data_IF_934928357087
#
_entry.id   IF_934928357087
#
_cell.length_a   1.000
_cell.length_b   1.000
_cell.length_c   1.000
_cell.angle_alpha   90.00
_cell.angle_beta   90.00
_cell.angle_gamma   90.00
#
_symmetry.space_group_name_H-M   'P 1'
#
loop_
_entity.id
_entity.type
_entity.pdbx_description
1 polymer ?
#
# COMPACT_ATOMS: atom_id res chain seq x y z
N UNK A 1 -4.41 -8.77 10.55
CA UNK A 1 -3.40 -9.23 9.87
C UNK A 1 -2.01 -9.82 9.73
N UNK A 2 -0.88 -10.51 9.72
CA UNK A 2 0.10 -10.32 9.30
C UNK A 2 0.67 -9.81 7.89
N UNK A 3 1.50 -9.21 8.19
CA UNK A 3 2.28 -8.44 6.71
C UNK A 3 2.34 -9.44 5.60
N UNK A 4 1.87 -9.52 4.34
CA UNK A 4 1.53 -10.34 3.39
C UNK A 4 3.36 -9.25 2.35
N UNK A 5 3.73 -10.46 1.76
CA UNK A 5 4.66 -10.51 1.28
C UNK A 5 4.77 -10.83 -0.27
N UNK A 6 4.42 -10.10 -1.44
CA UNK A 6 4.71 -10.33 -2.88
C UNK A 6 5.45 -9.76 -3.48
N UNK A 7 6.66 -10.83 -3.61
CA UNK A 7 7.91 -9.91 -5.05
C UNK A 7 8.75 -8.82 -3.84
N UNK A 8 8.83 -7.91 -4.42
CA UNK A 8 9.26 -6.52 -3.41
C UNK A 8 8.56 -5.68 -2.73
N UNK A 9 7.37 -6.25 -2.63
CA UNK A 9 5.95 -5.68 -1.76
C UNK A 9 5.44 -6.26 -0.69
N UNK A 10 5.76 -5.37 0.60
CA UNK A 10 5.11 -5.94 1.89
C UNK A 10 3.79 -4.86 2.52
N UNK A 11 2.76 -5.94 2.56
CA UNK A 11 1.52 -4.82 2.94
C UNK A 11 1.46 -5.33 4.00
N UNK A 12 0.63 -4.52 4.64
CA UNK A 12 -0.15 -4.33 6.53
C UNK A 12 -1.05 -3.64 7.05
N UNK A 13 -1.41 -3.82 8.15
CA UNK A 13 -2.76 -2.53 8.68
C UNK A 13 -2.29 -2.09 9.86
N UNK A 14 -2.32 -0.55 9.90
CA UNK A 14 -2.47 -0.33 11.30
C UNK A 14 -4.08 0.43 11.46
N UNK A 15 -4.41 -0.43 12.99
CA UNK A 15 -4.41 -1.44 13.79
C UNK A 15 -4.25 -2.43 12.76
N UNK A 16 -3.49 -3.73 13.10
CA UNK A 16 -3.03 -5.02 12.43
C UNK A 16 -4.89 -5.72 12.24
N UNK A 17 -5.70 -5.39 12.87
CA UNK A 17 -7.05 -6.29 12.53
C UNK A 17 -7.86 -5.12 12.72
N UNK A 18 -8.12 -4.41 11.56
CA UNK A 18 -9.36 -3.26 11.63
C UNK A 18 -10.68 -4.15 12.27
N UNK A 19 -11.05 -2.62 12.70
CA UNK A 19 -12.12 -2.35 13.21
C UNK A 19 -13.68 -1.70 12.64
N UNK A 20 -14.42 -2.31 12.53
CA UNK A 20 -15.36 -1.76 11.69
C UNK A 20 -15.82 -0.23 12.25
N UNK A 21 -16.04 1.01 11.59
CA UNK A 21 -16.16 2.77 11.72
C UNK A 21 -15.05 2.85 12.38
N UNK A 22 -13.83 2.30 12.50
CA UNK A 22 -12.68 2.73 12.98
C UNK A 22 -11.60 2.76 11.61
N UNK A 23 -10.97 4.28 11.56
CA UNK A 23 -10.08 4.71 10.61
C UNK A 23 -8.84 3.54 10.89
N UNK A 24 -8.33 3.18 9.86
CA UNK A 24 -7.30 2.65 9.73
C UNK A 24 -5.98 2.62 8.71
N UNK A 25 -5.06 2.46 8.71
CA UNK A 25 -4.02 2.43 7.60
C UNK A 25 -3.47 1.35 7.28
N UNK A 26 -3.45 1.14 5.69
CA UNK A 26 -2.67 0.33 5.09
C UNK A 26 -1.39 1.03 4.35
N UNK A 27 -0.23 0.26 5.32
CA UNK A 27 1.23 0.25 4.28
C UNK A 27 1.42 -0.34 4.11
N UNK A 28 2.06 0.32 2.85
CA UNK A 28 3.02 -0.26 1.74
C UNK A 28 4.67 -0.32 1.55
N UNK A 29 5.25 -1.42 2.01
CA UNK A 29 7.05 -1.10 1.70
C UNK A 29 7.28 -2.27 0.27
N UNK A 30 8.17 -0.89 -0.03
CA UNK A 30 8.54 -1.60 -1.63
C UNK A 30 10.28 -1.91 -0.72
N UNK A 31 10.74 -3.12 -1.09
CA UNK A 31 12.25 -3.32 -0.81
C UNK A 31 13.08 -3.01 -2.38
N UNK A 32 14.08 -2.08 -2.02
CA UNK A 32 14.59 -1.37 -3.32
C UNK A 32 15.86 -2.45 -3.31
N UNK A 33 16.70 -2.65 -4.48
CA UNK A 33 17.95 -2.93 -4.67
C UNK A 33 19.11 -2.00 -3.78
N UNK A 34 20.28 -2.35 -3.31
CA UNK A 34 21.71 -1.61 -2.53
C UNK A 34 21.74 -0.57 -3.64
N UNK A 35 21.79 0.26 -3.48
CA UNK A 35 22.67 1.86 -3.98
C UNK A 35 21.21 2.31 -4.88
N UNK A 36 20.14 1.83 -4.53
CA UNK A 36 18.63 2.61 -5.14
C UNK A 36 19.12 3.91 -4.28
N UNK A 37 19.47 5.39 -5.09
CA UNK A 37 19.23 6.67 -3.95
C UNK A 37 18.06 7.82 -4.33
N UNK A 38 17.29 7.15 -5.26
CA UNK A 38 16.43 8.07 -6.00
C UNK A 38 14.96 7.56 -5.89
N UNK A 39 14.25 6.47 -5.14
CA UNK A 39 13.13 5.98 -5.25
C UNK A 39 12.12 6.71 -5.40
N UNK A 40 11.41 7.65 -6.23
CA UNK A 40 10.00 8.24 -6.64
C UNK A 40 9.02 7.93 -6.21
N UNK A 41 8.01 8.88 -5.59
CA UNK A 41 6.90 8.40 -5.71
C UNK A 41 6.00 8.40 -7.00
N UNK A 42 6.67 8.83 -7.90
CA UNK A 42 6.10 8.68 -9.14
C UNK A 42 6.70 8.07 -10.10
N UNK A 43 7.58 6.92 -9.10
CA UNK A 43 8.15 5.41 -9.78
C UNK A 43 7.18 4.84 -9.19
N UNK A 44 5.97 4.72 -8.03
CA UNK A 44 5.64 3.96 -7.35
C UNK A 44 3.72 4.52 -8.24
N UNK A 45 3.10 3.38 -8.73
CA UNK A 45 1.48 3.69 -8.70
C UNK A 45 1.17 2.87 -8.23
N UNK A 46 -0.67 2.88 -8.23
CA UNK A 46 -1.53 1.73 -7.44
C UNK A 46 -2.48 2.35 -7.35
N UNK A 47 -3.80 1.77 -6.78
CA UNK A 47 -5.07 1.46 -6.79
C UNK A 47 -5.66 0.81 -5.54
N UNK A 48 -6.13 1.00 -4.94
CA UNK A 48 -6.75 0.01 -3.32
C UNK A 48 -8.67 0.16 -3.41
N UNK A 49 -8.86 -1.01 -3.41
CA UNK A 49 -10.16 -1.17 -3.59
C UNK A 49 -10.82 -1.82 -2.43
N UNK A 50 -11.64 -1.41 -2.20
CA UNK A 50 -12.37 -1.68 -0.59
C UNK A 50 -13.52 -2.72 -1.04
N UNK A 51 -14.16 -3.39 -0.38
CA UNK A 51 -15.23 -4.38 -0.33
C UNK A 51 -16.84 -3.49 -0.44
N UNK A 52 -16.20 -2.23 0.43
CA UNK A 52 -17.16 -1.13 0.59
C UNK A 52 -17.34 -0.17 -0.04
N UNK A 53 -17.35 -0.45 -1.60
CA UNK A 53 -16.77 0.74 -2.26
C UNK A 53 -16.03 1.27 -2.76
N UNK A 54 -15.27 1.75 -1.46
CA UNK A 54 -13.79 2.67 -1.61
C UNK A 54 -12.90 2.18 -2.30
N UNK A 55 -12.56 3.23 -3.14
CA UNK A 55 -11.47 3.20 -3.53
C UNK A 55 -10.45 4.53 -3.80
N UNK A 56 -8.93 4.39 -4.01
CA UNK A 56 -8.28 5.10 -3.78
C UNK A 56 -7.12 4.77 -4.60
N UNK A 57 -6.44 5.55 -5.75
CA UNK A 57 -5.25 5.62 -6.56
C UNK A 57 -4.32 6.18 -5.13
N UNK A 58 -2.87 5.87 -5.76
CA UNK A 58 -1.62 6.36 -4.75
C UNK A 58 -0.42 6.52 -5.84
N UNK A 59 0.39 7.17 -5.52
CA UNK A 59 1.80 7.36 -6.15
C UNK A 59 1.94 8.30 -7.28
N UNK A 60 2.17 8.10 -8.53
CA UNK A 60 2.64 8.92 -9.58
C UNK A 60 0.94 10.11 -10.16
N UNK A 61 0.99 11.40 -9.74
CA UNK A 61 -0.31 12.28 -10.05
C UNK A 61 -1.17 11.94 -8.41
N UNK A 62 -1.05 10.98 -7.98
CA UNK A 62 -1.79 10.95 -6.59
C UNK A 62 -1.21 11.22 -4.96
N UNK A 63 -1.93 11.94 -4.41
CA UNK A 63 -0.99 12.37 -3.57
C UNK A 63 -1.46 11.06 -2.27
N UNK A 64 -0.35 10.05 -1.55
CA UNK A 64 -0.75 9.18 -0.58
C UNK A 64 -0.78 10.12 0.79
N UNK A 65 -1.15 9.48 1.81
CA UNK A 65 -1.01 9.88 3.31
C UNK A 65 0.39 10.24 4.06
N UNK A 66 1.37 9.45 3.50
CA UNK A 66 2.72 9.56 3.34
C UNK A 66 3.37 8.79 2.43
N UNK A 67 4.41 9.09 2.22
CA UNK A 67 5.53 8.66 1.37
C UNK A 67 7.13 8.91 2.16
N UNK A 68 7.87 7.91 2.35
CA UNK A 68 8.95 8.12 2.90
C UNK A 68 10.05 6.92 2.09
N UNK A 69 11.44 7.60 1.69
CA UNK A 69 12.02 6.49 1.49
C UNK A 69 13.28 6.53 2.25
N UNK A 70 13.75 5.15 2.24
CA UNK A 70 15.52 5.33 2.88
C UNK A 70 16.26 4.27 1.99
N UNK A 71 16.96 4.03 2.40
CA UNK A 71 18.44 3.22 1.36
C UNK A 71 17.75 2.36 1.19
N UNK A 72 17.63 1.25 1.41
CA UNK A 72 16.78 0.19 0.68
C UNK A 72 15.15 -0.12 0.55
N UNK A 73 14.50 1.17 1.41
CA UNK A 73 13.49 0.92 0.70
C UNK A 73 12.62 1.87 0.62
N UNK A 74 10.80 1.91 0.57
CA UNK A 74 10.19 3.22 0.32
C UNK A 74 8.86 2.71 1.03
N UNK A 75 8.47 3.47 1.79
CA UNK A 75 6.91 3.39 2.62
C UNK A 75 6.09 4.27 1.87
N UNK A 76 4.64 3.46 2.07
CA UNK A 76 3.69 4.46 1.56
C UNK A 76 3.05 4.33 2.44
N UNK A 77 1.94 5.27 3.07
CA UNK A 77 0.81 5.32 3.89
C UNK A 77 -0.38 5.22 3.30
N UNK A 78 -1.54 4.89 3.14
CA UNK A 78 -2.77 5.48 2.61
C UNK A 78 -3.31 5.12 3.91
N UNK A 79 -4.42 5.87 4.48
CA UNK A 79 -5.33 6.51 5.00
C UNK A 79 -6.70 5.94 4.96
N UNK A 80 -7.52 4.93 5.07
CA UNK A 80 -8.81 4.40 4.35
C UNK A 80 -9.78 4.70 6.06
N UNK A 81 -10.69 5.18 5.60
CA UNK A 81 -11.98 5.66 6.26
C UNK A 81 -12.67 3.90 7.00
N UNK A 82 -13.03 4.21 8.27
CA UNK A 82 -13.68 2.96 8.26
C UNK A 82 -15.21 2.81 8.10
N UNK A 83 -15.58 1.52 7.76
CA UNK A 83 -16.94 1.18 7.03
C UNK A 83 -17.28 0.19 7.89
N UNK A 84 -18.89 -0.15 7.83
CA UNK A 84 -19.64 -1.19 7.77
C UNK A 84 -19.04 -2.30 8.03
N UNK A 85 -18.54 -2.92 6.62
CA UNK A 85 -18.30 -4.40 7.00
C UNK A 85 -16.98 -4.08 5.18
N UNK A 86 -16.08 -3.82 6.08
CA UNK A 86 -14.54 -4.02 6.07
C UNK A 86 -14.03 -5.72 5.24
N UNK A 87 -14.63 -6.37 4.72
CA UNK A 87 -14.08 -7.92 4.22
C UNK A 87 -12.88 -8.02 3.86
N UNK A 88 -12.17 -7.02 2.53
CA UNK A 88 -11.35 -7.68 2.00
C UNK A 88 -11.26 -6.03 1.17
N UNK A 89 -10.05 -5.66 0.98
CA UNK A 89 -9.37 -4.47 0.56
C UNK A 89 -8.17 -5.28 -0.94
N UNK A 90 -8.10 -5.05 -1.67
CA UNK A 90 -7.41 -5.28 -2.90
C UNK A 90 -6.52 -4.45 -3.23
N UNK A 91 -4.98 -4.53 -3.19
CA UNK A 91 -4.35 -3.31 -3.66
C UNK A 91 -3.45 -3.60 -4.92
N UNK A 92 -3.67 -3.04 -5.94
CA UNK A 92 -2.93 -3.19 -7.07
C UNK A 92 -1.79 -2.00 -7.42
N UNK A 93 -0.07 -2.50 -7.16
CA UNK A 93 0.76 -2.06 -6.68
C UNK A 93 1.56 -2.39 -8.31
N UNK A 94 2.20 -1.22 -8.66
CA UNK A 94 3.35 -1.17 -9.57
C UNK A 94 4.46 -0.48 -9.15
N UNK A 95 5.78 -0.79 -9.15
CA UNK A 95 6.91 -0.21 -9.19
C UNK A 95 7.75 0.02 -11.30
N UNK A 96 7.61 0.98 -11.62
CA UNK A 96 8.29 1.92 -13.04
C UNK A 96 9.67 1.29 -12.93
N UNK A 97 10.23 1.61 -11.69
CA UNK A 97 11.85 1.32 -11.34
C UNK A 97 12.27 0.01 -11.02
N UNK A 98 11.19 -1.16 -10.49
CA UNK A 98 11.49 -1.99 -10.45
C UNK A 98 11.35 -2.96 -11.34
N UNK A 99 9.89 -2.50 -12.32
CA UNK A 99 9.25 -3.24 -13.61
C UNK A 99 8.85 -4.26 -12.81
N UNK A 100 8.02 -4.18 -12.16
CA UNK A 100 7.43 -5.37 -11.32
C UNK A 100 5.66 -4.63 -10.90
N UNK A 101 5.01 -5.80 -11.23
CA UNK A 101 3.07 -5.23 -10.69
C UNK A 101 3.11 -6.49 -10.15
N UNK A 102 1.72 -6.19 -8.84
CA UNK A 102 1.96 -6.91 -8.22
C UNK A 102 -0.16 -6.76 -7.78
N UNK A 103 -0.80 -7.50 -7.89
CA UNK A 103 -2.45 -7.52 -7.04
C UNK A 103 -1.87 -8.19 -5.47
N UNK A 104 -2.21 -7.74 -4.48
CA UNK A 104 -2.24 -8.34 -3.33
C UNK A 104 -3.39 -8.48 -2.50
N UNK A 105 -4.39 -9.19 -1.87
CA UNK A 105 -5.36 -9.13 -1.63
C UNK A 105 -4.89 -9.07 -0.15
N UNK A 106 -5.86 -8.59 0.82
CA UNK A 106 -6.10 -8.56 2.44
C UNK A 106 -7.09 -8.54 2.98
N UNK A 107 -7.43 -9.74 3.72
CA UNK A 107 -8.52 -9.94 4.57
C UNK A 107 -8.53 -10.12 6.16
N UNK A 108 -9.83 -9.23 6.75
CA UNK A 108 -9.49 -9.37 7.78
C UNK A 108 -10.84 -9.99 8.44
#
# INVERSE_FOLDING_TARGET
MEAIKKGSFTVWTVPKDPIPFVDYSIYIRVSLPTNTTNYSINDLEGYLIGTDEYEQAFGRGYKPASFETDLDSALVQIRVPGSFNQVRDTIQVKSTLLNEEQDIEIVF
#
